data_IF_289362493462
#
_entry.id   IF_289362493462
#
_cell.length_a   1.000
_cell.length_b   1.000
_cell.length_c   1.000
_cell.angle_alpha   90.00
_cell.angle_beta   90.00
_cell.angle_gamma   90.00
#
_symmetry.space_group_name_H-M   'P 1'
#
loop_
_entity.id
_entity.type
_entity.pdbx_description
1 polymer ?
#
# COMPACT_ATOMS: atom_id res chain seq x y z
N UNK A 1 6.41 5.65 28.97
CA UNK A 1 7.03 4.74 28.13
C UNK A 1 5.59 4.98 26.66
N UNK A 2 5.77 5.24 25.70
CA UNK A 2 4.78 6.31 24.82
C UNK A 2 4.43 4.79 24.16
N UNK A 3 3.26 4.32 24.32
CA UNK A 3 2.02 3.50 23.56
C UNK A 3 2.69 3.26 22.35
N UNK A 4 2.27 4.88 21.61
CA UNK A 4 1.97 4.72 20.36
C UNK A 4 3.33 4.35 19.67
N UNK A 5 4.40 4.95 20.00
CA UNK A 5 6.15 4.60 19.79
C UNK A 5 6.15 2.97 19.56
N UNK A 6 5.47 1.98 20.67
CA UNK A 6 5.81 0.87 20.85
C UNK A 6 4.46 0.12 19.90
N UNK A 7 3.45 0.61 19.37
CA UNK A 7 2.37 0.29 18.60
C UNK A 7 3.50 0.19 17.25
N UNK A 8 4.26 1.32 16.57
CA UNK A 8 4.91 1.57 15.27
C UNK A 8 6.41 1.12 15.32
N UNK A 9 7.10 0.77 16.28
CA UNK A 9 8.25 -0.39 16.38
C UNK A 9 7.45 -1.67 16.20
N UNK A 10 6.35 -1.75 16.53
CA UNK A 10 5.78 -3.40 16.81
C UNK A 10 5.52 -3.90 15.22
N UNK A 11 4.82 -2.47 14.91
CA UNK A 11 4.15 -2.69 13.26
C UNK A 11 5.35 -2.83 12.15
N UNK A 12 6.29 -2.61 12.32
CA UNK A 12 7.40 -2.16 11.67
C UNK A 12 8.41 -3.78 11.58
N UNK A 13 8.22 -3.98 12.52
CA UNK A 13 8.61 -5.74 13.04
C UNK A 13 7.97 -6.60 12.56
N UNK A 14 6.13 -6.82 12.49
CA UNK A 14 5.05 -7.55 12.26
C UNK A 14 5.17 -7.16 10.22
N UNK A 15 5.56 -6.46 9.95
CA UNK A 15 6.03 -6.34 8.38
C UNK A 15 6.96 -6.79 7.86
N UNK A 16 7.78 -6.49 8.87
CA UNK A 16 9.41 -7.08 8.34
C UNK A 16 9.32 -8.62 7.95
N UNK A 17 8.61 -9.44 9.21
CA UNK A 17 8.16 -10.55 9.35
C UNK A 17 7.45 -11.28 8.13
N UNK A 18 6.25 -10.46 7.80
CA UNK A 18 5.29 -10.57 7.10
C UNK A 18 5.45 -10.61 5.50
N UNK A 19 6.73 -9.91 5.15
CA UNK A 19 7.44 -9.72 3.89
C UNK A 19 8.01 -10.85 3.59
N UNK A 20 9.33 -11.09 4.70
CA UNK A 20 10.41 -12.41 4.50
C UNK A 20 9.21 -14.04 4.24
N UNK A 21 8.23 -13.91 5.34
CA UNK A 21 7.29 -14.94 5.10
C UNK A 21 7.07 -15.21 3.67
N UNK A 22 6.36 -14.15 3.03
CA UNK A 22 5.68 -13.92 1.94
C UNK A 22 6.61 -13.72 0.89
N UNK A 23 8.54 -13.25 0.83
CA UNK A 23 9.12 -13.88 0.14
C UNK A 23 9.81 -15.09 -0.16
N UNK A 24 9.65 -15.71 1.01
CA UNK A 24 10.07 -17.28 0.83
C UNK A 24 8.70 -18.08 0.17
N UNK A 25 7.59 -17.75 0.58
CA UNK A 25 6.60 -18.21 -0.23
C UNK A 25 6.46 -18.48 -1.33
N UNK A 26 7.14 -16.84 -1.95
CA UNK A 26 7.30 -16.70 -3.76
C UNK A 26 8.25 -17.51 -3.98
N UNK A 27 9.43 -17.57 -3.34
CA UNK A 27 10.53 -18.19 -3.55
C UNK A 27 10.55 -19.57 -4.34
N UNK A 28 9.74 -20.18 -3.02
CA UNK A 28 9.07 -21.75 -3.13
C UNK A 28 8.28 -22.40 -4.59
N UNK A 29 7.35 -21.34 -4.94
CA UNK A 29 6.73 -21.59 -5.99
C UNK A 29 7.50 -21.13 -7.62
N UNK A 30 8.72 -20.06 -7.30
CA UNK A 30 9.58 -20.06 -8.45
C UNK A 30 10.05 -21.73 -8.91
N UNK A 31 10.37 -22.14 -7.64
CA UNK A 31 11.54 -22.76 -7.76
C UNK A 31 10.64 -24.59 -7.86
N UNK A 32 9.51 -24.68 -7.68
CA UNK A 32 8.66 -25.66 -7.88
C UNK A 32 8.70 -26.06 -9.35
N UNK A 33 8.70 -24.47 -9.76
CA UNK A 33 8.91 -24.32 -11.42
C UNK A 33 9.73 -24.82 -12.19
N UNK A 34 10.77 -24.46 -11.34
CA UNK A 34 12.37 -25.04 -11.98
C UNK A 34 12.53 -26.35 -11.90
N UNK A 35 11.96 -27.11 -11.07
CA UNK A 35 12.07 -28.57 -11.53
C UNK A 35 11.45 -28.82 -12.64
N UNK A 36 10.00 -28.43 -13.20
CA UNK A 36 9.44 -28.90 -14.07
C UNK A 36 9.93 -28.61 -15.66
N UNK A 37 11.32 -27.47 -15.41
CA UNK A 37 12.34 -27.19 -16.58
C UNK A 37 13.33 -27.58 -16.72
N UNK A 38 13.49 -29.28 -16.41
CA UNK A 38 14.68 -30.00 -16.63
C UNK A 38 15.22 -29.56 -18.26
N UNK A 39 16.64 -29.81 -17.89
CA UNK A 39 17.65 -29.70 -19.12
C UNK A 39 18.22 -31.06 -19.53
N UNK A 40 17.49 -32.00 -19.16
CA UNK A 40 16.97 -33.79 -19.27
C UNK A 40 17.48 -34.01 -21.02
N UNK A 41 16.75 -32.84 -21.68
CA UNK A 41 16.58 -33.26 -23.21
C UNK A 41 17.71 -32.49 -24.16
N UNK A 42 18.37 -31.37 -23.57
CA UNK A 42 19.90 -30.51 -24.72
C UNK A 42 20.13 -31.05 -25.11
N UNK A 43 20.49 -30.78 -26.10
CA UNK A 43 21.99 -31.67 -26.85
C UNK A 43 22.92 -30.81 -26.59
N UNK A 44 23.22 -29.42 -26.43
CA UNK A 44 23.93 -28.83 -26.23
C UNK A 44 24.67 -28.59 -24.91
N UNK A 45 26.19 -29.35 -25.43
CA UNK A 45 26.88 -29.03 -23.83
C UNK A 45 27.25 -27.76 -23.39
N UNK A 46 26.19 -27.14 -22.56
CA UNK A 46 26.32 -25.97 -21.81
C UNK A 46 27.01 -26.06 -20.36
N UNK A 47 27.88 -25.21 -19.67
CA UNK A 47 28.55 -25.31 -18.25
C UNK A 47 27.13 -24.87 -17.25
N UNK A 48 25.90 -24.74 -17.40
CA UNK A 48 24.72 -24.07 -16.66
C UNK A 48 24.79 -25.34 -15.36
N UNK A 49 24.70 -24.90 -14.13
CA UNK A 49 24.67 -25.75 -13.19
C UNK A 49 22.98 -25.46 -12.45
N UNK A 50 22.14 -26.42 -12.77
CA UNK A 50 21.31 -25.93 -12.30
C UNK A 50 20.73 -26.06 -10.93
N UNK A 51 21.78 -26.15 -10.04
CA UNK A 51 21.95 -25.75 -8.47
C UNK A 51 22.59 -24.15 -8.24
N UNK A 52 23.00 -23.78 -9.27
CA UNK A 52 23.72 -22.33 -9.36
C UNK A 52 22.69 -21.20 -10.27
N UNK A 53 21.54 -21.55 -10.35
CA UNK A 53 20.75 -20.99 -11.21
C UNK A 53 19.46 -20.33 -10.68
N UNK A 54 19.59 -19.01 -10.94
CA UNK A 54 18.41 -17.78 -10.28
C UNK A 54 17.49 -17.57 -11.68
N UNK A 55 16.06 -17.44 -11.22
CA UNK A 55 14.99 -17.23 -11.91
C UNK A 55 15.82 -16.03 -13.00
N UNK A 56 16.47 -14.79 -12.19
CA UNK A 56 16.96 -13.49 -12.94
C UNK A 56 18.39 -13.61 -13.68
N UNK A 57 18.46 -14.68 -13.86
CA UNK A 57 19.42 -14.41 -14.79
C UNK A 57 19.49 -14.79 -16.38
N UNK A 58 20.26 -13.95 -17.34
CA UNK A 58 20.24 -14.32 -18.85
C UNK A 58 20.61 -15.80 -19.05
N UNK A 59 19.54 -16.34 -20.05
CA UNK A 59 19.72 -17.41 -20.83
C UNK A 59 19.97 -17.30 -21.89
N UNK A 60 20.43 -18.31 -22.97
CA UNK A 60 20.88 -18.60 -23.98
C UNK A 60 19.65 -18.61 -25.04
N UNK A 61 19.09 -17.98 -26.09
CA UNK A 61 18.00 -18.61 -26.73
C UNK A 61 17.78 -19.66 -27.21
N UNK A 62 16.14 -20.67 -26.71
CA UNK A 62 16.12 -21.79 -27.22
C UNK A 62 16.44 -22.83 -25.55
N UNK A 63 17.02 -21.77 -24.93
CA UNK A 63 17.22 -22.49 -23.43
C UNK A 63 15.66 -22.94 -22.65
N UNK A 64 15.75 -23.91 -22.17
CA UNK A 64 14.23 -24.44 -21.49
C UNK A 64 14.16 -23.74 -20.20
N UNK A 65 15.32 -23.12 -19.62
CA UNK A 65 15.35 -22.08 -18.39
C UNK A 65 14.91 -21.02 -18.80
N UNK A 66 14.50 -19.95 -20.13
CA UNK A 66 13.33 -19.06 -20.77
C UNK A 66 12.23 -19.56 -20.10
N UNK A 67 11.74 -20.98 -20.96
CA UNK A 67 10.03 -21.35 -20.34
C UNK A 67 10.13 -21.09 -18.93
N UNK A 68 11.09 -21.63 -18.30
CA UNK A 68 11.06 -21.57 -16.26
C UNK A 68 10.91 -20.03 -15.80
N UNK A 69 11.75 -19.16 -16.94
CA UNK A 69 11.30 -17.56 -16.10
C UNK A 69 9.77 -17.17 -17.45
N UNK A 70 9.11 -17.57 -18.34
CA UNK A 70 7.91 -17.79 -19.04
C UNK A 70 6.87 -17.75 -18.15
N UNK A 71 6.91 -19.18 -17.15
CA UNK A 71 6.50 -19.94 -16.89
C UNK A 71 5.95 -19.31 -15.40
N UNK A 72 7.39 -18.54 -14.81
CA UNK A 72 7.35 -18.00 -13.51
C UNK A 72 6.31 -16.13 -13.92
N UNK A 73 7.01 -15.88 -14.95
CA UNK A 73 5.86 -14.51 -15.06
C UNK A 73 4.57 -14.72 -15.44
N UNK A 74 4.10 -16.19 -15.66
CA UNK A 74 2.55 -16.56 -16.10
C UNK A 74 2.26 -16.75 -14.47
N UNK A 75 2.81 -17.08 -13.81
CA UNK A 75 2.43 -17.64 -12.42
C UNK A 75 1.86 -16.13 -11.37
N UNK A 76 2.83 -15.44 -11.58
CA UNK A 76 2.80 -13.93 -10.84
C UNK A 76 1.90 -13.16 -11.16
N UNK A 77 1.37 -12.80 -12.89
CA UNK A 77 0.70 -12.23 -13.24
C UNK A 77 -0.80 -13.16 -13.19
N UNK A 78 -1.32 -14.41 -13.40
CA UNK A 78 -2.27 -14.73 -13.82
C UNK A 78 -2.93 -14.97 -12.14
N UNK A 79 -1.98 -15.89 -11.64
CA UNK A 79 -2.55 -16.81 -10.67
C UNK A 79 -2.49 -16.06 -9.42
N UNK A 80 -0.99 -15.50 -8.81
CA UNK A 80 -1.04 -14.93 -7.81
C UNK A 80 -1.65 -13.30 -7.65
N UNK A 81 -1.49 -12.47 -8.92
CA UNK A 81 -2.14 -11.14 -9.10
C UNK A 81 -3.30 -11.46 -8.75
N UNK A 82 -4.27 -12.72 -9.57
CA UNK A 82 -5.91 -12.99 -9.15
C UNK A 82 -6.20 -12.91 -8.02
N UNK A 83 -5.34 -13.88 -7.07
CA UNK A 83 -5.32 -14.40 -5.38
C UNK A 83 -5.33 -12.87 -4.49
N UNK A 84 -4.16 -12.07 -5.09
CA UNK A 84 -4.36 -10.70 -4.24
C UNK A 84 -5.69 -9.63 -4.41
N UNK A 85 -5.99 -9.89 -6.01
CA UNK A 85 -7.03 -9.02 -6.46
C UNK A 85 -8.68 -8.95 -5.26
N UNK A 86 -8.71 -10.41 -5.72
CA UNK A 86 -10.04 -11.15 -4.60
C UNK A 86 -9.89 -10.93 -3.23
N UNK A 87 -9.04 -10.75 -2.48
CA UNK A 87 -8.39 -10.36 -1.17
C UNK A 87 -8.76 -9.02 -1.26
N UNK A 88 -8.12 -8.18 -1.69
CA UNK A 88 -8.50 -6.80 -2.25
C UNK A 88 -9.77 -6.46 -1.94
N UNK A 89 -10.94 -7.21 -2.78
CA UNK A 89 -12.75 -7.13 -2.84
C UNK A 89 -13.15 -7.51 -1.49
N UNK A 90 -12.02 -8.30 -0.93
CA UNK A 90 -12.71 -9.11 0.57
C UNK A 90 -12.71 -7.45 1.28
N UNK A 91 -11.69 -7.35 1.86
CA UNK A 91 -11.21 -6.16 2.18
C UNK A 91 -12.00 -4.70 2.25
N UNK A 92 -12.36 -4.32 0.57
CA UNK A 92 -13.15 -3.10 0.29
C UNK A 92 -14.62 -3.37 0.60
N UNK A 93 -15.36 -4.87 0.32
CA UNK A 93 -16.32 -5.19 1.16
C UNK A 93 -16.58 -5.28 2.32
N UNK A 94 -15.60 -5.52 3.53
CA UNK A 94 -15.30 -5.38 4.76
C UNK A 94 -15.81 -3.89 5.74
N UNK A 95 -14.87 -3.44 4.36
CA UNK A 95 -14.92 -1.62 4.51
C UNK A 95 -16.53 -1.19 4.65
N UNK A 96 -17.21 -1.69 3.31
CA UNK A 96 -18.31 -1.13 3.23
C UNK A 96 -19.49 -1.57 4.21
N UNK A 97 -19.02 -2.23 5.45
CA UNK A 97 -19.77 -2.47 6.83
C UNK A 97 -19.61 -1.76 7.42
N UNK A 98 -18.90 -0.20 7.30
CA UNK A 98 -18.42 0.72 8.27
C UNK A 98 -18.84 1.83 7.65
N UNK A 99 -19.41 3.31 8.45
CA UNK A 99 -19.74 4.34 8.44
C UNK A 99 -19.05 5.48 8.78
N UNK A 100 -18.98 6.63 8.43
CA UNK A 100 -18.24 7.77 9.12
C UNK A 100 -18.89 7.56 10.30
N UNK A 101 -18.72 7.96 11.54
CA UNK A 101 -19.69 8.13 12.91
C UNK A 101 -19.38 9.73 13.00
N UNK A 102 -18.87 10.60 12.04
CA UNK A 102 -18.68 11.78 12.43
C UNK A 102 -17.77 12.74 13.18
N UNK A 103 -17.44 11.93 13.32
CA UNK A 103 -16.22 12.37 14.46
C UNK A 103 -15.43 13.41 14.05
N UNK A 104 -15.83 14.35 13.23
CA UNK A 104 -14.75 15.17 12.56
C UNK A 104 -13.42 15.45 12.63
N UNK A 105 -12.79 14.24 12.68
CA UNK A 105 -11.06 14.39 12.53
C UNK A 105 -10.48 14.88 11.74
N UNK A 106 -10.98 13.54 10.49
CA UNK A 106 -10.39 13.89 9.14
C UNK A 106 -10.77 15.26 8.51
N UNK A 107 -11.86 15.83 9.19
CA UNK A 107 -12.31 17.20 8.54
C UNK A 107 -11.46 18.15 9.21
N UNK A 108 -11.27 18.31 10.13
CA UNK A 108 -10.13 19.20 11.06
C UNK A 108 -8.77 19.18 10.60
N UNK A 109 -8.68 17.90 10.05
CA UNK A 109 -7.15 17.40 10.34
C UNK A 109 -6.41 16.37 9.29
N UNK A 110 -6.92 16.36 7.73
CA UNK A 110 -6.34 15.86 7.31
C UNK A 110 -4.40 16.43 6.90
N UNK A 111 -3.86 15.10 6.16
CA UNK A 111 -2.50 15.69 6.41
C UNK A 111 -2.14 14.88 5.28
N UNK A 112 -1.14 15.27 4.13
CA UNK A 112 -0.25 14.69 3.01
C UNK A 112 1.15 15.19 2.97
N UNK A 113 2.06 14.07 2.42
CA UNK A 113 3.45 14.41 2.04
C UNK A 113 3.90 15.57 1.14
N UNK A 114 2.20 15.84 0.72
CA UNK A 114 2.47 17.13 -0.29
C UNK A 114 2.39 18.76 -0.05
N UNK A 115 3.03 19.38 -0.12
CA UNK A 115 2.16 20.87 -0.07
C UNK A 115 0.72 21.25 -0.99
N UNK A 116 0.62 22.26 -0.66
CA UNK A 116 -1.02 22.43 -1.12
C UNK A 116 -0.34 22.86 -2.76
N UNK A 117 0.39 23.60 -3.30
CA UNK A 117 1.00 23.96 -4.54
C UNK A 117 1.32 22.48 -5.46
N UNK A 118 2.44 21.36 -4.87
CA UNK A 118 2.26 20.38 -5.21
C UNK A 118 1.18 19.17 -5.56
N UNK A 119 -0.08 19.63 -4.37
CA UNK A 119 -1.31 18.94 -4.86
C UNK A 119 -1.55 19.72 -5.94
N UNK A 120 -1.80 20.73 -6.29
CA UNK A 120 -2.27 21.59 -7.28
C UNK A 120 -1.91 21.04 -9.08
N UNK A 121 -0.62 20.72 -8.67
CA UNK A 121 0.57 20.48 -9.89
C UNK A 121 -0.30 19.03 -10.04
N UNK A 122 -0.11 18.44 -9.34
CA UNK A 122 -0.49 16.91 -9.39
C UNK A 122 -1.70 16.60 -10.12
N UNK A 123 -2.78 17.42 -9.59
CA UNK A 123 -4.11 17.39 -9.85
C UNK A 123 -4.19 18.30 -11.39
N UNK A 124 -3.32 19.34 -11.50
CA UNK A 124 -3.14 19.49 -13.37
C UNK A 124 -2.54 18.74 -14.12
N UNK A 125 -1.74 17.71 -13.72
CA UNK A 125 -1.39 16.67 -14.50
C UNK A 125 -2.44 15.30 -14.60
N UNK A 126 -3.57 15.63 -13.87
CA UNK A 126 -4.36 14.05 -13.90
C UNK A 126 -4.80 13.35 -12.32
N UNK A 127 -4.16 13.42 -11.82
CA UNK A 127 -3.80 13.03 -10.94
C UNK A 127 -5.74 12.95 -10.02
N UNK A 128 -6.10 12.12 -9.72
CA UNK A 128 -7.43 12.57 -9.19
C UNK A 128 -7.72 12.19 -7.68
N UNK A 129 -7.02 11.81 -6.92
CA UNK A 129 -6.57 11.83 -5.31
C UNK A 129 -6.41 13.18 -5.26
N UNK A 130 -5.60 14.39 -6.00
CA UNK A 130 -5.11 15.31 -5.57
C UNK A 130 -6.42 16.33 -6.23
N UNK A 131 -6.68 16.09 -7.61
CA UNK A 131 -8.06 17.08 -7.84
C UNK A 131 -9.26 17.17 -6.87
N UNK A 132 -9.48 15.59 -6.52
CA UNK A 132 -10.70 15.58 -5.02
C UNK A 132 -10.09 16.37 -3.91
N UNK A 133 -8.45 15.85 -3.26
CA UNK A 133 -8.44 16.74 -2.08
C UNK A 133 -8.29 18.16 -1.84
N UNK A 134 -7.57 18.67 -3.26
CA UNK A 134 -7.45 20.36 -2.97
C UNK A 134 -9.33 21.02 -3.68
N UNK A 135 -10.10 20.22 -3.64
CA UNK A 135 -11.29 20.47 -3.49
C UNK A 135 -12.57 20.38 -2.49
N UNK A 136 -11.67 20.05 -1.58
CA UNK A 136 -12.38 19.93 -0.22
C UNK A 136 -11.69 20.62 1.24
N UNK A 137 -9.77 20.43 0.73
CA UNK A 137 -9.37 20.63 1.78
C UNK A 137 -8.41 21.77 1.73
N UNK A 138 -8.25 23.17 2.72
CA UNK A 138 -7.57 23.91 2.73
C UNK A 138 -5.93 23.79 3.52
N UNK A 139 -5.13 24.29 3.11
CA UNK A 139 -4.27 24.28 4.13
C UNK A 139 -3.81 25.13 5.12
N UNK A 140 -3.72 24.64 6.75
CA UNK A 140 -3.60 25.67 7.62
C UNK A 140 -2.52 26.39 7.17
N UNK A 141 -2.39 27.51 8.24
CA UNK A 141 -1.41 28.44 7.98
C UNK A 141 0.19 28.07 8.27
N UNK A 142 -0.16 27.20 9.33
CA UNK A 142 1.12 26.33 10.05
C UNK A 142 1.36 24.80 10.42
N UNK A 143 1.83 24.12 11.09
CA UNK A 143 1.85 23.12 11.47
C UNK A 143 1.79 23.17 12.96
N UNK A 144 1.97 24.23 13.81
CA UNK A 144 1.76 24.55 14.89
C UNK A 144 0.38 24.85 15.06
N UNK A 145 -0.46 25.48 14.42
CA UNK A 145 -2.24 25.55 14.56
C UNK A 145 -2.26 24.66 14.39
N UNK A 146 -1.84 23.67 13.51
CA UNK A 146 -2.71 22.35 13.26
C UNK A 146 -2.22 21.13 14.73
N UNK A 147 -0.80 21.02 15.23
CA UNK A 147 -0.45 20.90 16.53
C UNK A 147 -1.37 21.27 17.84
N UNK A 148 -1.54 22.95 17.96
CA UNK A 148 -2.42 23.10 19.09
C UNK A 148 -3.98 22.39 19.34
N UNK A 149 -4.48 22.05 17.67
CA UNK A 149 -5.72 21.47 17.74
C UNK A 149 -5.98 20.21 18.15
N UNK A 150 -5.05 18.97 17.49
CA UNK A 150 -5.06 17.38 17.30
C UNK A 150 -3.72 17.39 17.66
N UNK A 151 -3.15 17.96 19.46
CA UNK A 151 -1.55 17.23 19.26
C UNK A 151 -0.89 15.66 19.61
N UNK A 152 -1.93 15.01 19.75
CA UNK A 152 -1.91 13.51 20.13
C UNK A 152 -1.76 12.97 18.38
N UNK A 153 -2.63 14.00 17.68
CA UNK A 153 -2.85 13.16 16.12
C UNK A 153 -1.83 13.36 15.52
N UNK A 154 -1.42 14.68 15.69
CA UNK A 154 -0.10 15.35 15.01
C UNK A 154 1.15 14.33 15.24
N UNK A 155 1.37 13.93 16.44
CA UNK A 155 2.46 13.45 17.21
C UNK A 155 2.67 11.70 16.75
N UNK A 156 1.23 11.34 16.05
CA UNK A 156 1.02 10.36 15.77
C UNK A 156 1.61 10.13 14.15
N UNK A 157 0.90 11.07 13.79
CA UNK A 157 1.62 11.40 12.07
C UNK A 157 2.93 11.41 12.03
N UNK A 158 3.18 12.23 12.54
CA UNK A 158 4.64 12.70 12.99
C UNK A 158 5.99 11.91 13.03
N UNK A 159 5.68 10.63 13.88
CA UNK A 159 6.29 9.89 14.24
C UNK A 159 6.20 8.49 13.35
N UNK A 160 4.91 8.08 12.67
CA UNK A 160 4.52 6.96 11.82
C UNK A 160 5.46 7.85 10.35
N UNK A 161 5.43 8.77 10.11
CA UNK A 161 6.15 9.47 8.66
C UNK A 161 7.06 10.54 9.29
N UNK A 162 8.25 9.86 9.94
CA UNK A 162 9.27 10.67 10.48
C UNK A 162 10.03 10.91 9.41
N UNK A 163 9.98 10.41 8.48
CA UNK A 163 11.12 10.79 7.55
C UNK A 163 10.36 11.71 6.07
N UNK A 164 9.51 11.94 6.14
CA UNK A 164 8.84 12.64 5.11
C UNK A 164 8.49 14.04 5.88
N UNK A 165 8.28 15.04 5.12
CA UNK A 165 7.52 16.41 5.55
C UNK A 165 5.81 16.30 5.47
N UNK A 166 5.28 16.86 6.29
CA UNK A 166 3.69 16.33 6.22
C UNK A 166 3.20 18.01 6.37
N UNK A 167 2.58 18.32 6.06
CA UNK A 167 1.49 19.53 5.56
C UNK A 167 -0.08 18.83 6.05
N UNK A 168 -0.72 20.03 6.61
CA UNK A 168 -2.17 19.46 7.40
C UNK A 168 -2.94 20.34 6.81
N UNK A 169 -4.16 20.20 6.38
CA UNK A 169 -5.14 20.19 5.94
C UNK A 169 -6.42 20.47 6.96
N UNK A 170 -7.53 21.30 6.39
CA UNK A 170 -9.40 21.60 7.06
C UNK A 170 -9.91 21.42 6.00
N UNK A 171 -11.37 21.28 6.42
CA UNK A 171 -12.25 21.26 5.80
C UNK A 171 -13.02 22.50 5.48
N UNK A 172 -13.55 23.56 5.09
CA UNK A 172 -14.32 24.50 5.70
C UNK A 172 -15.81 24.29 5.44
N UNK A 173 -16.23 23.06 4.94
CA UNK A 173 -17.27 22.65 4.70
C UNK A 173 -17.67 21.94 6.66
N UNK A 174 -16.93 21.67 7.46
CA UNK A 174 -16.95 22.02 9.11
C UNK A 174 -17.77 22.63 9.81
N UNK A 175 -18.86 22.84 10.32
CA UNK A 175 -19.84 23.41 10.67
C UNK A 175 -19.38 23.47 12.28
N UNK A 176 -19.86 24.54 12.96
CA UNK A 176 -19.42 24.94 14.38
C UNK A 176 -20.11 23.60 15.35
N UNK A 177 -20.83 23.00 14.60
CA UNK A 177 -21.58 22.00 15.43
C UNK A 177 -20.99 20.44 15.30
N UNK A 178 -19.33 20.78 14.43
CA UNK A 178 -18.71 19.51 14.47
C UNK A 178 -19.30 18.73 13.26
N UNK A 179 -20.62 18.83 12.80
CA UNK A 179 -21.04 18.41 11.35
C UNK A 179 -20.43 18.84 9.97
N UNK A 180 -20.08 17.74 8.91
CA UNK A 180 -20.50 18.68 7.83
C UNK A 180 -21.29 19.15 7.46
N UNK A 181 -21.56 20.48 6.70
CA UNK A 181 -22.74 21.14 6.29
C UNK A 181 -22.89 20.78 4.97
N UNK A 182 -22.53 20.09 4.46
CA UNK A 182 -22.56 19.41 2.81
C UNK A 182 -22.04 17.99 2.87
N UNK A 183 -23.06 17.27 4.17
CA UNK A 183 -22.57 15.93 4.19
C UNK A 183 -23.21 15.04 2.69
N UNK A 184 -24.77 15.37 2.61
CA UNK A 184 -24.78 14.00 1.11
C UNK A 184 -23.66 14.74 -0.06
N UNK A 185 -24.09 15.77 -0.72
CA UNK A 185 -22.71 16.22 -1.87
C UNK A 185 -21.52 15.61 -1.45
N UNK A 186 -20.80 15.32 -0.17
CA UNK A 186 -19.29 14.87 -0.03
C UNK A 186 -18.91 14.57 -1.48
N UNK A 187 -17.57 14.91 -1.59
CA UNK A 187 -16.89 13.72 -2.98
C UNK A 187 -16.42 12.62 -2.31
N UNK A 188 -15.87 11.41 -3.76
CA UNK A 188 -15.47 10.19 -3.30
C UNK A 188 -14.57 10.43 -2.04
N UNK A 189 -13.47 11.36 -2.16
CA UNK A 189 -11.98 11.39 -1.72
C UNK A 189 -13.16 11.27 0.19
N UNK A 190 -14.10 11.88 0.29
CA UNK A 190 -15.35 12.06 1.78
C UNK A 190 -15.85 10.53 1.74
N UNK A 191 -16.47 9.79 0.91
CA UNK A 191 -17.00 8.79 0.80
C UNK A 191 -16.20 7.48 0.70
N UNK A 192 -15.50 7.74 0.29
CA UNK A 192 -14.39 6.31 0.05
C UNK A 192 -13.50 6.72 1.03
N UNK A 193 -13.44 7.47 1.89
CA UNK A 193 -12.40 7.33 3.18
C UNK A 193 -12.68 5.99 4.42
N UNK A 194 -11.69 5.57 4.80
CA UNK A 194 -10.77 5.38 4.32
C UNK A 194 -10.33 4.71 3.18
N UNK A 195 -9.44 5.08 2.73
CA UNK A 195 -9.14 4.39 0.85
C UNK A 195 -8.59 3.19 0.94
N UNK A 196 -8.02 2.64 2.55
CA UNK A 196 -7.15 1.90 2.40
C UNK A 196 -6.57 1.47 3.85
N UNK A 197 -6.64 -0.42 4.41
CA UNK A 197 -6.49 0.20 5.72
C UNK A 197 -5.21 0.40 6.12
N UNK A 198 -4.09 0.33 5.66
CA UNK A 198 -2.90 0.86 6.08
C UNK A 198 -3.11 2.57 6.56
N UNK A 199 -4.03 3.31 5.96
CA UNK A 199 -3.65 4.96 6.55
C UNK A 199 -3.96 4.66 8.36
N UNK A 200 -3.30 6.20 8.24
CA UNK A 200 -3.34 6.37 10.01
C UNK A 200 -4.65 6.74 10.56
N UNK A 201 -5.41 6.12 10.81
CA UNK A 201 -6.20 6.70 11.60
C UNK A 201 -6.35 7.57 12.85
N UNK A 202 -7.40 8.15 13.38
CA UNK A 202 -7.59 9.02 14.57
C UNK A 202 -8.04 8.23 15.46
N UNK A 203 -7.61 7.88 16.90
CA UNK A 203 -8.11 7.02 17.81
C UNK A 203 -10.01 6.97 17.70
N UNK A 204 -10.50 7.91 17.70
CA UNK A 204 -11.78 8.04 17.52
C UNK A 204 -12.45 7.62 16.10
N UNK A 205 -11.78 7.24 15.63
CA UNK A 205 -12.46 6.57 14.14
C UNK A 205 -12.78 5.38 14.30
N UNK A 206 -14.53 5.53 13.46
CA UNK A 206 -15.28 3.91 13.52
C UNK A 206 -14.66 3.29 12.72
N UNK A 207 -13.75 3.46 11.77
CA UNK A 207 -13.05 2.36 11.03
C UNK A 207 -11.70 1.85 11.56
N UNK A 208 -11.32 2.17 13.00
CA UNK A 208 -10.98 1.54 13.38
C UNK A 208 -10.94 -0.26 13.70
N UNK A 209 -11.98 -0.79 14.16
CA UNK A 209 -12.44 -1.81 13.90
C UNK A 209 -12.16 -2.40 12.69
N UNK A 210 -12.89 -1.83 11.74
CA UNK A 210 -12.23 -2.43 10.46
C UNK A 210 -10.44 -2.66 10.64
N UNK A 211 -10.06 -1.60 10.37
CA UNK A 211 -8.41 -1.13 10.30
C UNK A 211 -8.17 -2.98 11.04
N UNK A 212 -8.21 -2.50 12.09
CA UNK A 212 -7.61 -3.98 12.94
C UNK A 212 -7.69 -4.97 12.94
N UNK A 213 -9.48 -5.58 12.14
CA UNK A 213 -9.59 -6.71 11.54
C UNK A 213 -8.75 -7.22 10.07
N UNK A 214 -8.17 -6.11 8.96
CA UNK A 214 -7.93 -6.05 7.93
C UNK A 214 -6.28 -5.94 7.93
N UNK A 215 -5.57 -5.35 9.11
CA UNK A 215 -4.22 -4.42 8.85
C UNK A 215 -3.61 -5.57 8.41
N UNK A 216 -3.19 -6.91 9.28
CA UNK A 216 -2.43 -8.12 8.74
C UNK A 216 -2.61 -8.38 7.47
N UNK A 217 -3.88 -8.91 7.18
CA UNK A 217 -3.77 -9.12 5.65
C UNK A 217 -2.98 -8.18 4.40
N UNK A 218 -3.62 -6.87 4.83
CA UNK A 218 -3.37 -5.83 4.12
C UNK A 218 -1.74 -5.67 4.16
N UNK A 219 -1.02 -5.70 5.35
CA UNK A 219 0.33 -5.35 5.05
C UNK A 219 1.32 -6.87 4.66
N UNK A 220 0.43 -7.96 4.75
CA UNK A 220 0.71 -9.17 3.71
C UNK A 220 1.02 -8.71 1.88
N UNK A 221 -0.69 -8.60 1.36
CA UNK A 221 -1.12 -8.17 0.78
C UNK A 221 0.02 -7.03 -0.15
N UNK A 222 0.32 -5.79 0.75
CA UNK A 222 1.52 -5.06 -0.13
C UNK A 222 2.25 -5.60 0.32
N UNK A 223 3.39 -6.91 0.77
CA UNK A 223 4.56 -7.08 0.41
C UNK A 223 4.47 -8.44 -0.51
N UNK A 224 2.84 -8.97 -0.56
CA UNK A 224 3.23 -9.60 -1.84
C UNK A 224 3.48 -9.12 -3.74
N UNK A 225 2.69 -7.40 -3.38
CA UNK A 225 3.22 -6.90 -4.45
C UNK A 225 4.07 -6.32 -4.87
N UNK A 226 4.75 -5.99 -3.90
CA UNK A 226 6.14 -5.17 -3.93
C UNK A 226 7.27 -6.14 -4.38
N UNK A 227 6.93 -7.52 -3.88
CA UNK A 227 8.10 -8.68 -4.03
C UNK A 227 7.70 -9.33 -5.72
N UNK A 228 5.95 -9.16 -6.24
CA UNK A 228 5.77 -9.82 -7.45
C UNK A 228 5.94 -8.75 -8.02
N UNK A 229 6.26 -7.15 -7.73
CA UNK A 229 6.73 -6.04 -8.95
C UNK A 229 8.03 -6.14 -9.11
N UNK A 230 8.92 -6.49 -8.33
CA UNK A 230 9.91 -6.79 -8.63
C UNK A 230 10.32 -7.80 -9.14
N UNK A 231 10.27 -9.38 -8.97
CA UNK A 231 10.03 -10.10 -9.78
C UNK A 231 9.94 -10.26 -10.91
N UNK A 232 8.47 -9.67 -11.42
CA UNK A 232 8.30 -9.28 -12.86
C UNK A 232 9.31 -8.59 -13.57
N UNK A 233 9.66 -7.16 -13.14
CA UNK A 233 10.39 -6.44 -13.38
C UNK A 233 11.70 -6.71 -13.66
N UNK A 234 12.30 -8.25 -12.57
CA UNK A 234 13.60 -8.17 -12.86
C UNK A 234 13.90 -9.39 -13.96
N UNK A 235 12.83 -10.36 -14.05
CA UNK A 235 12.22 -10.99 -15.08
C UNK A 235 12.50 -10.73 -16.46
N UNK A 236 11.92 -9.70 -16.74
CA UNK A 236 11.49 -8.97 -18.12
C UNK A 236 13.13 -8.30 -18.56
N UNK A 237 13.46 -7.90 -17.73
CA UNK A 237 14.88 -7.41 -17.93
C UNK A 237 16.04 -8.12 -18.21
N UNK A 238 15.67 -10.13 -18.26
CA UNK A 238 16.47 -10.73 -18.32
C UNK A 238 16.18 -11.95 -19.64
N UNK A 239 14.95 -11.40 -20.27
CA UNK A 239 14.12 -12.29 -21.38
C UNK A 239 14.44 -11.89 -22.61
#
# INVERSE_FOLDING_TARGET
MNTLQNEIINTRKIYRELFNNARSAIERQIDSLKKASLCNHCKQRCDIDFNKITVLQKFPDGCRYKFWQESVLNLLENQISKDIYERIQIIEKRRQTYSCACCSSCCKLASSEYSFEELKQRAKNGDVFSKEFISVFVPYDSVDTAQKLYPDYVKLLREHFKDNELYFYYCPKLGSNGLCTDYENRPNICRDFPNNPLVALPLKCSYNEWKQEVEITALTLHALIDIIGYYKQKINEVL
#
